data_IF_498355036092
#
_entry.id   IF_498355036092
#
_cell.length_a   1.000
_cell.length_b   1.000
_cell.length_c   1.000
_cell.angle_alpha   90.00
_cell.angle_beta   90.00
_cell.angle_gamma   90.00
#
_symmetry.space_group_name_H-M   'P 1'
#
loop_
_entity.id
_entity.type
_entity.pdbx_description
1 polymer ?
#
# COMPACT_ATOMS: atom_id res chain seq x y z
N UNK A 1 11.56 -8.52 -0.13
CA UNK A 1 12.98 -8.09 -0.36
C UNK A 1 12.90 -7.63 -1.46
N UNK A 2 13.69 -6.12 -1.71
CA UNK A 2 13.84 -5.57 -3.19
C UNK A 2 15.48 -5.99 -3.28
N UNK A 3 15.96 -6.50 -4.27
CA UNK A 3 17.28 -6.25 -5.07
C UNK A 3 17.16 -5.24 -5.99
N UNK A 4 18.12 -4.75 -5.63
CA UNK A 4 18.26 -3.47 -6.14
C UNK A 4 19.01 -3.64 -7.62
N UNK A 5 18.71 -2.69 -8.72
CA UNK A 5 19.43 -3.18 -9.82
C UNK A 5 20.36 -2.17 -10.52
N UNK A 6 20.58 -1.25 -9.42
CA UNK A 6 21.40 -0.17 -9.74
C UNK A 6 23.05 -0.96 -8.56
N UNK A 7 22.94 -1.89 -7.70
CA UNK A 7 24.38 -2.18 -7.03
C UNK A 7 23.50 -3.54 -6.36
N UNK A 8 24.44 -4.17 -5.49
CA UNK A 8 24.78 -5.24 -4.92
C UNK A 8 24.10 -5.21 -3.31
N UNK A 9 22.83 -4.67 -3.74
CA UNK A 9 22.21 -4.47 -2.19
C UNK A 9 20.95 -5.26 -1.96
N UNK A 10 20.31 -5.91 -0.98
CA UNK A 10 19.37 -6.10 -0.77
C UNK A 10 18.41 -4.70 -0.14
N UNK A 11 17.71 -4.45 0.04
CA UNK A 11 16.47 -3.92 0.91
C UNK A 11 15.69 -4.50 1.34
N UNK A 12 15.21 -4.86 2.33
CA UNK A 12 13.91 -5.40 3.38
C UNK A 12 12.97 -4.67 3.11
N UNK A 13 11.22 -5.88 3.04
CA UNK A 13 10.31 -4.77 3.10
C UNK A 13 10.19 -4.13 4.05
N UNK A 14 10.12 -3.91 5.47
CA UNK A 14 10.51 -3.27 6.29
C UNK A 14 10.94 -1.77 6.03
N UNK A 15 12.09 -1.69 5.21
CA UNK A 15 12.95 -0.11 5.12
C UNK A 15 11.83 0.49 3.74
N UNK A 16 11.25 -0.20 2.68
CA UNK A 16 9.92 -0.16 1.89
C UNK A 16 9.16 0.41 2.92
N UNK A 17 8.41 0.07 3.63
CA UNK A 17 7.04 0.03 4.61
C UNK A 17 7.79 1.65 5.23
N UNK A 18 8.42 1.50 5.41
CA UNK A 18 8.77 2.95 6.50
C UNK A 18 8.78 3.79 5.52
N UNK A 19 9.61 3.83 4.31
CA UNK A 19 9.35 4.73 3.51
C UNK A 19 8.21 5.59 3.16
N UNK A 20 7.45 4.42 2.95
CA UNK A 20 5.79 4.72 2.72
C UNK A 20 5.53 5.26 3.17
N UNK A 21 5.22 4.90 4.73
CA UNK A 21 4.82 5.19 5.79
C UNK A 21 5.34 6.95 6.09
N UNK A 22 6.95 7.48 5.71
CA UNK A 22 7.05 8.72 5.95
C UNK A 22 6.78 9.76 4.36
N UNK A 23 6.59 9.28 3.71
CA UNK A 23 5.73 9.92 2.37
C UNK A 23 4.56 9.91 2.52
N UNK A 24 3.21 8.72 3.35
CA UNK A 24 2.11 9.16 3.85
C UNK A 24 2.16 10.45 5.17
N UNK A 25 2.81 10.47 5.86
CA UNK A 25 3.32 11.62 6.84
C UNK A 25 3.50 13.00 6.44
N UNK A 26 4.17 12.76 5.47
CA UNK A 26 3.83 14.26 4.66
C UNK A 26 3.14 14.47 3.57
N UNK A 27 2.29 13.69 3.33
CA UNK A 27 0.86 14.23 2.22
C UNK A 27 0.24 14.98 2.86
N UNK A 28 -0.44 15.97 1.66
CA UNK A 28 -1.47 17.11 2.13
C UNK A 28 -0.57 18.62 2.28
N UNK A 29 -1.64 19.20 1.80
CA UNK A 29 -1.06 20.42 1.43
C UNK A 29 -2.16 21.48 0.93
N UNK A 30 -1.67 22.65 0.73
CA UNK A 30 -2.89 23.39 -0.32
C UNK A 30 -3.46 22.85 -1.23
N UNK A 31 -3.18 22.10 -1.84
CA UNK A 31 -3.87 21.17 -3.47
C UNK A 31 -4.91 20.27 -3.03
N UNK A 32 -3.81 19.73 -2.24
CA UNK A 32 -4.39 18.17 -1.29
C UNK A 32 -5.00 18.00 -0.40
N UNK A 33 -6.03 17.22 -0.25
CA UNK A 33 -6.21 16.76 1.20
C UNK A 33 -5.52 15.76 1.70
N UNK A 34 -5.94 15.78 3.08
CA UNK A 34 -5.10 14.75 4.24
C UNK A 34 -6.67 13.71 4.37
N UNK A 35 -6.56 12.64 4.59
CA UNK A 35 -7.56 11.62 5.18
C UNK A 35 -8.11 12.18 6.05
N UNK A 36 -9.72 12.32 5.79
CA UNK A 36 -10.54 13.10 6.74
C UNK A 36 -10.92 12.14 8.01
N UNK A 37 -9.90 11.43 8.71
CA UNK A 37 -10.09 10.24 9.70
C UNK A 37 -8.42 10.78 10.10
N UNK A 38 -8.16 9.93 11.10
CA UNK A 38 -7.19 9.70 12.20
C UNK A 38 -5.69 9.58 11.09
N UNK A 39 -5.06 10.59 10.83
CA UNK A 39 -3.45 10.93 10.00
C UNK A 39 -2.76 9.77 10.61
N UNK A 40 -2.70 9.59 11.60
CA UNK A 40 -1.54 9.08 12.61
C UNK A 40 -1.64 7.46 12.57
N UNK A 41 -3.38 6.87 12.36
CA UNK A 41 -3.76 5.72 11.94
C UNK A 41 -3.37 5.41 10.28
N UNK A 42 -3.37 6.72 9.58
CA UNK A 42 -2.83 6.61 8.59
C UNK A 42 -1.87 6.46 8.09
N UNK A 43 -1.11 7.00 8.54
CA UNK A 43 0.42 6.52 8.53
C UNK A 43 0.77 5.29 8.83
N UNK A 44 0.24 4.93 10.16
CA UNK A 44 0.37 3.78 10.97
C UNK A 44 -0.46 2.54 9.23
N UNK A 45 -1.14 2.12 9.10
CA UNK A 45 -1.31 1.60 7.78
C UNK A 45 -0.89 1.44 6.98
N UNK A 46 -0.38 2.68 6.32
CA UNK A 46 0.73 2.52 5.41
C UNK A 46 2.07 1.73 5.47
N UNK A 47 2.64 2.62 6.89
CA UNK A 47 3.80 1.82 7.50
C UNK A 47 3.78 0.06 7.54
N UNK A 48 2.33 -0.26 7.61
CA UNK A 48 2.31 -1.76 8.41
C UNK A 48 1.69 -2.20 6.98
N UNK A 49 1.81 -2.06 5.94
CA UNK A 49 0.59 -2.73 4.48
C UNK A 49 1.26 -3.73 4.09
N UNK A 50 2.58 -4.35 3.91
CA UNK A 50 3.41 -4.97 3.78
C UNK A 50 3.90 -6.15 5.24
N UNK A 51 3.26 -6.10 6.16
CA UNK A 51 3.79 -6.82 7.17
C UNK A 51 3.49 -8.54 7.56
N UNK A 52 3.09 -9.07 6.18
CA UNK A 52 2.73 -10.28 5.72
C UNK A 52 3.97 -11.01 5.52
N UNK A 53 5.39 -9.99 5.27
CA UNK A 53 6.79 -10.54 4.80
C UNK A 53 7.47 -11.06 5.79
N UNK A 54 6.92 -10.23 7.18
CA UNK A 54 7.79 -10.67 8.41
C UNK A 54 9.19 -9.98 8.41
N UNK A 55 9.73 -10.48 9.13
CA UNK A 55 10.92 -9.81 10.28
C UNK A 55 12.29 -10.25 9.04
N UNK A 56 12.35 -11.47 8.68
CA UNK A 56 13.38 -11.70 7.96
C UNK A 56 13.64 -11.32 6.37
N UNK A 57 12.26 -11.22 6.14
CA UNK A 57 12.18 -10.69 4.68
C UNK A 57 12.81 -11.87 3.91
N UNK A 58 12.77 -12.73 3.60
CA UNK A 58 13.67 -13.58 3.02
C UNK A 58 12.90 -13.87 1.12
N UNK A 59 12.23 -12.84 0.80
CA UNK A 59 11.01 -13.22 -0.10
C UNK A 59 11.69 -12.61 -1.06
N UNK A 60 12.62 -12.71 -2.36
CA UNK A 60 12.66 -12.14 -3.44
C UNK A 60 11.35 -11.57 -4.16
N UNK A 61 11.31 -10.38 -4.63
CA UNK A 61 10.39 -9.51 -5.48
C UNK A 61 10.30 -10.00 -6.77
N UNK A 62 9.34 -10.57 -7.13
CA UNK A 62 9.29 -11.07 -8.76
C UNK A 62 9.77 -12.42 -8.89
N UNK A 63 10.12 -13.28 -8.38
CA UNK A 63 10.91 -14.86 -7.96
C UNK A 63 9.80 -15.42 -7.36
N UNK A 64 8.71 -14.79 -6.51
CA UNK A 64 8.31 -16.16 -5.86
C UNK A 64 6.76 -16.36 -6.80
N UNK A 65 6.59 -18.17 -5.91
CA UNK A 65 5.37 -18.63 -6.56
C UNK A 65 4.04 -17.78 -6.54
N UNK A 66 3.43 -17.92 -7.17
CA UNK A 66 1.93 -17.17 -6.73
C UNK A 66 1.53 -17.77 -5.50
N UNK A 67 1.45 -19.37 -5.21
CA UNK A 67 0.59 -19.72 -3.86
C UNK A 67 1.98 -19.08 -2.99
N UNK A 68 2.96 -18.86 -2.85
CA UNK A 68 4.02 -18.21 -1.75
C UNK A 68 3.43 -17.02 -1.76
N UNK A 69 3.19 -16.42 -2.59
CA UNK A 69 2.63 -14.96 -2.42
C UNK A 69 1.14 -14.45 -1.87
N UNK A 70 0.14 -15.79 -2.87
CA UNK A 70 -1.08 -15.40 -1.36
C UNK A 70 -0.79 -15.37 -0.14
N UNK A 71 0.21 -17.12 0.44
CA UNK A 71 0.42 -17.17 1.29
C UNK A 71 0.83 -16.05 2.69
N UNK A 72 1.72 -15.27 1.87
CA UNK A 72 2.31 -13.63 2.30
C UNK A 72 0.94 -13.28 2.71
N UNK A 73 0.11 -12.83 1.79
CA UNK A 73 -0.66 -11.45 1.81
C UNK A 73 -2.10 -12.04 2.93
N UNK A 74 -2.24 -13.72 2.85
CA UNK A 74 -3.00 -14.62 3.89
C UNK A 74 -2.36 -13.82 5.11
N UNK A 75 -1.15 -14.26 5.45
CA UNK A 75 -0.54 -14.31 6.81
C UNK A 75 -0.49 -12.79 6.86
N UNK A 76 -0.81 -11.36 6.19
CA UNK A 76 -0.60 -10.21 6.58
C UNK A 76 -2.33 -9.58 6.71
N UNK A 77 -3.15 -10.06 6.35
CA UNK A 77 -4.68 -10.13 6.42
C UNK A 77 -5.24 -10.85 7.89
N UNK A 78 -4.33 -12.02 8.50
CA UNK A 78 -5.10 -12.54 9.30
C UNK A 78 -3.82 -12.16 10.54
N UNK A 79 -2.95 -10.75 10.98
CA UNK A 79 -2.75 -9.98 11.96
C UNK A 79 -3.67 -8.72 12.03
N UNK A 80 -4.00 -8.78 13.08
CA UNK A 80 -5.39 -7.57 13.75
C UNK A 80 -4.66 -6.49 14.66
N UNK A 81 -4.78 -5.27 14.04
CA UNK A 81 -4.58 -4.04 14.65
C UNK A 81 -5.71 -3.44 15.86
N UNK A 82 -4.86 -3.38 16.70
CA UNK A 82 -5.95 -2.97 17.83
C UNK A 82 -6.24 -1.46 17.40
N UNK A 83 -5.69 -0.71 16.16
CA UNK A 83 -6.20 0.40 15.54
C UNK A 83 -7.10 0.05 14.24
N UNK A 84 -8.72 0.38 14.51
CA UNK A 84 -9.05 -0.07 13.17
C UNK A 84 -9.26 0.53 11.54
N UNK A 85 -8.48 1.98 11.96
CA UNK A 85 -8.40 2.74 11.21
C UNK A 85 -7.57 2.36 10.54
N UNK A 86 -6.03 1.92 11.04
CA UNK A 86 -5.13 1.16 10.63
C UNK A 86 -5.04 0.19 9.94
N UNK A 87 -6.27 -0.81 10.47
CA UNK A 87 -6.44 -2.12 9.78
C UNK A 87 -7.48 -1.84 8.57
N UNK A 88 -8.06 -0.95 8.72
CA UNK A 88 -9.14 -0.74 7.40
C UNK A 88 -8.20 -0.45 6.01
N UNK A 89 -6.67 0.92 6.15
CA UNK A 89 -5.84 0.97 5.18
C UNK A 89 -4.74 -0.27 4.65
N UNK A 90 -4.62 -1.37 5.51
CA UNK A 90 -3.78 -2.30 5.37
C UNK A 90 -5.02 -3.18 4.16
N UNK A 91 -6.23 -3.06 5.00
CA UNK A 91 -7.24 -4.58 4.22
C UNK A 91 -7.40 -3.98 2.37
N UNK A 92 -7.64 -2.37 2.50
CA UNK A 92 -7.75 -2.15 0.88
C UNK A 92 -6.41 -2.18 0.19
N UNK A 93 -5.68 -2.07 0.32
CA UNK A 93 -4.27 -1.78 0.14
C UNK A 93 -3.90 -3.63 -0.47
N UNK A 94 -4.28 -5.06 0.68
CA UNK A 94 -4.29 -5.94 -0.06
C UNK A 94 -5.04 -6.50 -0.91
N UNK A 95 -6.48 -5.96 -0.93
CA UNK A 95 -7.52 -6.39 -1.59
C UNK A 95 -7.20 -5.63 -3.02
N UNK A 96 -6.59 -4.52 -3.05
CA UNK A 96 -6.29 -4.04 -4.91
C UNK A 96 -4.89 -4.70 -5.25
N UNK A 97 -4.04 -4.88 -4.19
CA UNK A 97 -3.12 -5.71 -4.70
C UNK A 97 -3.22 -7.09 -5.23
N UNK A 98 -4.38 -7.93 -4.67
CA UNK A 98 -4.61 -9.08 -5.39
C UNK A 98 -5.44 -9.22 -6.56
N UNK A 99 -6.27 -7.83 -6.44
CA UNK A 99 -7.35 -7.83 -7.69
C UNK A 99 -6.39 -7.77 -9.46
N UNK A 100 -5.46 -7.93 -9.54
CA UNK A 100 -4.44 -7.88 -10.66
C UNK A 100 -4.71 -9.14 -10.92
N UNK A 101 -5.30 -9.86 -12.30
CA UNK A 101 -5.60 -10.69 -13.17
C UNK A 101 -5.92 -12.05 -12.67
N UNK A 102 -7.40 -11.99 -11.97
CA UNK A 102 -8.18 -12.61 -10.86
C UNK A 102 -8.40 -14.00 -11.67
N UNK A 103 -7.23 -14.53 -10.96
CA UNK A 103 -7.87 -16.22 -10.84
C UNK A 103 -8.28 -16.47 -9.65
N UNK A 104 -9.16 -18.14 -10.02
CA UNK A 104 -9.86 -18.20 -9.00
C UNK A 104 -9.73 -18.22 -7.53
N UNK A 105 -8.65 -18.67 -7.42
CA UNK A 105 -7.92 -18.23 -5.70
C UNK A 105 -8.06 -16.23 -5.67
N UNK A 106 -7.31 -15.61 -6.32
CA UNK A 106 -7.47 -14.22 -6.23
C UNK A 106 -8.88 -13.72 -6.23
N UNK A 107 -9.79 -14.24 -6.95
CA UNK A 107 -11.00 -13.79 -6.97
C UNK A 107 -11.67 -14.27 -5.30
N UNK A 108 -11.58 -14.81 -5.31
CA UNK A 108 -11.68 -15.12 -4.16
C UNK A 108 -11.17 -15.08 -2.51
N UNK A 109 -9.85 -14.17 -2.70
CA UNK A 109 -9.28 -13.45 -1.61
C UNK A 109 -10.21 -12.54 -1.29
N UNK A 110 -10.01 -11.43 -2.80
CA UNK A 110 -10.84 -10.40 -3.37
C UNK A 110 -11.98 -10.47 -2.52
N UNK A 111 -13.01 -11.25 -2.69
CA UNK A 111 -14.25 -10.99 -1.82
C UNK A 111 -14.42 -11.80 -0.84
N UNK A 112 -13.49 -11.96 -0.18
CA UNK A 112 -13.61 -12.26 1.47
C UNK A 112 -12.79 -11.44 2.04
N UNK A 113 -12.11 -10.36 1.45
CA UNK A 113 -11.43 -9.40 1.88
C UNK A 113 -12.49 -7.77 1.61
N UNK A 114 -13.26 -7.70 0.72
CA UNK A 114 -14.02 -7.09 0.50
C UNK A 114 -15.24 -7.39 1.95
N UNK A 115 -15.89 -8.44 1.87
CA UNK A 115 -16.67 -8.49 2.99
C UNK A 115 -16.12 -8.20 4.25
N UNK A 116 -15.14 -8.91 4.47
CA UNK A 116 -14.34 -8.11 5.89
C UNK A 116 -14.04 -6.68 5.93
N UNK A 117 -14.03 -5.92 5.27
CA UNK A 117 -13.79 -4.48 4.90
C UNK A 117 -15.28 -3.75 4.85
N UNK A 118 -16.27 -4.54 4.45
CA UNK A 118 -17.36 -3.77 4.83
C UNK A 118 -17.71 -4.35 6.37
N UNK A 119 -17.45 -5.25 6.84
CA UNK A 119 -17.73 -5.91 8.28
C UNK A 119 -17.54 -4.59 9.42
N UNK A 120 -16.02 -4.69 8.64
CA UNK A 120 -15.01 -3.88 9.90
C UNK A 120 -15.44 -2.66 10.07
N UNK A 121 -15.79 -1.82 8.80
CA UNK A 121 -16.04 -0.04 8.96
C UNK A 121 -17.50 -0.13 9.70
N UNK A 122 -18.39 -1.02 9.35
CA UNK A 122 -19.78 -1.06 9.46
C UNK A 122 -19.93 -1.13 11.24
N UNK A 123 -19.35 -1.93 11.43
CA UNK A 123 -19.22 -2.17 13.12
C UNK A 123 -18.29 -2.00 13.97
N UNK A 124 -17.67 -0.44 13.39
CA UNK A 124 -16.63 0.41 14.13
C UNK A 124 -17.99 1.92 13.49
N UNK A 125 -19.19 2.22 12.34
CA UNK A 125 -19.53 3.00 12.02
C UNK A 125 -18.67 4.43 11.47
N UNK A 126 -17.35 3.45 10.81
CA UNK A 126 -16.41 4.58 9.82
C UNK A 126 -17.55 4.17 8.89
N UNK A 127 -16.84 5.28 7.85
CA UNK A 127 -16.79 5.82 6.86
C UNK A 127 -16.44 5.00 5.32
N UNK A 128 -16.54 4.28 4.62
CA UNK A 128 -15.85 3.12 4.07
C UNK A 128 -15.13 3.98 2.96
N UNK A 129 -16.14 4.68 1.74
CA UNK A 129 -15.76 5.92 0.81
C UNK A 129 -14.69 6.77 1.10
N UNK A 130 -14.48 7.07 2.52
CA UNK A 130 -13.02 7.96 2.71
C UNK A 130 -11.91 6.96 3.05
N UNK A 131 -12.08 5.78 3.39
CA UNK A 131 -11.33 4.89 3.51
C UNK A 131 -10.23 4.57 1.47
N UNK A 132 -11.77 3.79 1.10
CA UNK A 132 -11.55 3.91 -0.34
C UNK A 132 -10.67 5.22 -1.03
N UNK A 133 -11.32 6.05 -1.01
CA UNK A 133 -10.57 7.32 -1.41
C UNK A 133 -9.10 7.35 -0.64
N UNK A 134 -8.80 7.14 0.46
CA UNK A 134 -7.45 7.45 0.78
C UNK A 134 -6.61 6.33 0.52
N UNK A 135 -7.03 4.99 -0.10
CA UNK A 135 -6.22 3.81 -0.69
C UNK A 135 -5.58 4.00 -1.95
N UNK A 136 -5.93 5.05 -2.80
CA UNK A 136 -5.53 6.01 -4.18
C UNK A 136 -4.42 6.68 -3.17
N UNK A 137 -4.47 7.24 -2.01
CA UNK A 137 -2.95 8.42 -1.28
C UNK A 137 -1.85 7.17 -1.06
N UNK A 138 -2.44 5.45 -0.61
CA UNK A 138 -1.93 4.18 -0.39
C UNK A 138 -1.02 3.98 -1.51
N UNK A 139 -1.57 3.92 -2.36
CA UNK A 139 -1.28 3.39 -3.74
C UNK A 139 0.05 4.38 -4.41
N UNK A 140 0.11 5.51 -4.33
CA UNK A 140 0.56 6.44 -4.60
C UNK A 140 2.00 6.16 -3.74
N UNK A 141 1.81 6.17 -2.19
CA UNK A 141 3.11 6.13 -1.32
C UNK A 141 3.95 5.00 -1.54
N UNK A 142 2.83 3.50 -1.84
CA UNK A 142 3.66 2.41 -1.77
C UNK A 142 4.63 2.66 -3.55
N UNK A 143 4.16 2.62 -4.35
CA UNK A 143 4.73 3.04 -5.48
C UNK A 143 5.94 3.45 -5.82
N UNK A 144 5.87 5.14 -4.75
CA UNK A 144 7.38 5.44 -4.79
C UNK A 144 8.05 4.88 -4.09
N UNK A 145 7.72 4.26 -3.00
CA UNK A 145 8.58 3.64 -2.18
C UNK A 145 9.09 2.09 -2.91
N UNK A 146 8.42 1.94 -3.68
CA UNK A 146 8.59 0.38 -4.90
C UNK A 146 9.23 0.75 -5.53
N UNK A 147 9.44 1.59 -6.36
CA UNK A 147 10.54 1.91 -7.15
C UNK A 147 11.91 2.55 -6.84
N UNK A 148 11.76 3.32 -5.70
CA UNK A 148 12.88 3.80 -4.82
C UNK A 148 13.53 2.42 -4.12
N UNK A 149 12.79 1.38 -3.78
CA UNK A 149 13.84 0.05 -3.45
C UNK A 149 14.05 -0.75 -4.21
N UNK A 150 13.99 -0.66 -5.93
CA UNK A 150 14.37 -1.32 -6.48
C UNK A 150 15.80 -0.33 -7.32
N UNK A 151 15.93 1.00 -6.57
CA UNK A 151 17.10 1.68 -7.01
C UNK A 151 16.69 2.39 -8.94
N UNK A 152 15.69 2.23 -9.19
CA UNK A 152 15.87 2.28 -10.76
C UNK A 152 15.18 3.71 -10.93
N UNK A 153 15.97 4.20 -12.32
CA UNK A 153 16.04 5.80 -12.83
C UNK A 153 14.27 5.28 -13.13
N UNK A 154 13.54 6.06 -13.01
CA UNK A 154 12.28 6.07 -13.80
C UNK A 154 11.34 7.49 -13.49
N UNK A 155 10.84 7.83 -14.84
CA UNK A 155 9.28 8.40 -14.87
C UNK A 155 8.23 7.64 -14.32
N UNK A 156 7.47 8.02 -13.59
CA UNK A 156 5.92 7.60 -13.33
C UNK A 156 4.80 8.43 -12.90
N UNK A 157 3.92 7.95 -12.79
CA UNK A 157 2.67 8.26 -12.42
C UNK A 157 1.67 7.13 -11.61
N UNK A 158 1.03 7.75 -10.88
CA UNK A 158 -0.57 6.98 -10.19
C UNK A 158 -0.99 8.09 -9.61
N UNK A 159 -2.63 7.26 -10.49
CA UNK A 159 -3.99 8.03 -10.56
C UNK A 159 -4.09 8.14 -8.94
N UNK A 160 -4.49 9.73 -8.80
CA UNK A 160 -5.03 10.06 -7.28
C UNK A 160 -6.21 11.37 -7.04
N UNK A 161 -7.17 11.31 -6.39
CA UNK A 161 -7.91 12.35 -5.84
C UNK A 161 -7.24 13.52 -5.40
N UNK A 162 -7.69 14.77 -6.00
CA UNK A 162 -6.78 15.77 -5.26
C UNK A 162 -7.36 16.22 -3.43
N UNK A 163 -9.04 16.14 -3.88
CA UNK A 163 -10.02 16.38 -2.66
C UNK A 163 -10.96 15.19 -2.61
N UNK A 164 -11.21 14.75 -1.37
CA UNK A 164 -12.71 14.09 -1.10
C UNK A 164 -13.54 14.36 -1.81
N UNK A 165 -14.29 13.26 -2.17
CA UNK A 165 -15.14 13.34 -3.24
C UNK A 165 -14.89 14.67 -4.75
N UNK A 166 -13.63 14.45 -5.06
CA UNK A 166 -13.73 15.12 -6.89
C UNK A 166 -13.99 14.22 -7.42
N UNK A 167 -14.64 14.33 -8.84
CA UNK A 167 -15.09 13.24 -9.40
C UNK A 167 -13.89 12.71 -10.52
N UNK A 168 -13.28 13.52 -10.84
CA UNK A 168 -11.58 13.36 -11.88
C UNK A 168 -10.70 13.19 -10.95
N UNK A 169 -9.94 11.80 -11.30
CA UNK A 169 -8.73 11.60 -10.76
C UNK A 169 -7.65 12.16 -11.83
N UNK A 170 -6.25 12.50 -11.03
CA UNK A 170 -5.19 13.11 -11.86
C UNK A 170 -3.98 12.18 -12.00
N UNK A 171 -3.49 12.09 -12.68
CA UNK A 171 -1.86 11.54 -13.15
C UNK A 171 -1.45 11.83 -12.12
N UNK A 172 -0.77 12.47 -10.87
CA UNK A 172 0.40 12.40 -10.11
C UNK A 172 1.76 12.31 -10.50
N UNK A 173 2.61 12.71 -11.12
CA UNK A 173 3.84 11.95 -11.72
C UNK A 173 4.25 12.29 -10.73
N UNK A 174 5.59 11.39 -10.32
CA UNK A 174 7.06 11.50 -9.58
C UNK A 174 8.42 10.59 -10.50
N UNK A 175 9.45 11.15 -10.18
CA UNK A 175 10.85 10.99 -10.88
C UNK A 175 11.41 10.26 -9.59
N UNK A 176 12.13 9.16 -10.08
CA UNK A 176 13.17 8.63 -9.25
C UNK A 176 14.34 8.73 -10.12
N UNK A 177 15.45 9.28 -9.42
CA UNK A 177 16.78 9.47 -10.42
C UNK A 177 17.83 9.19 -9.04
N UNK A 178 18.67 8.49 -10.31
CA UNK A 178 20.05 7.94 -9.46
C UNK A 178 21.19 9.63 -9.24
N UNK A 179 21.54 9.68 -7.81
CA UNK A 179 22.28 10.82 -7.65
C UNK A 179 23.44 10.16 -8.19
N UNK A 180 24.06 11.02 -9.39
CA UNK A 180 25.80 10.67 -9.56
C UNK A 180 26.23 9.28 -9.74
N UNK A 181 26.18 8.87 -10.64
CA UNK A 181 27.44 8.26 -10.97
C UNK A 181 28.25 8.40 -12.27
#
# INVERSE_FOLDING_TARGET
MFKSRARSVNIPQAEHARLSGIIANAWGNAEFDVPEFSLESFVKGVTFHDRGYGRLDNYPLGELSEKTWLEIHQRSADVQFSDTQAELVVQLQLKRLVAYNLTPERKRYVEERETFIQQLANSHGLQLDKFVWADHITHFCDNVSFDFCFEETKDSFVMVFKRYKDSAAIDLKYSIKANGV
#
